data_IF_052383088051
#
_entry.id   IF_052383088051
#
_cell.length_a   1.000
_cell.length_b   1.000
_cell.length_c   1.000
_cell.angle_alpha   90.00
_cell.angle_beta   90.00
_cell.angle_gamma   90.00
#
_symmetry.space_group_name_H-M   'P 1'
#
loop_
_entity.id
_entity.type
_entity.pdbx_description
1 polymer ?
#
# COMPACT_ATOMS: atom_id res chain seq x y z
N UNK A 1 -44.33 -5.42 -22.65
CA UNK A 1 -42.94 -6.06 -23.19
C UNK A 1 -42.06 -5.42 -22.25
N UNK A 2 -41.60 -6.43 -21.78
CA UNK A 2 -40.65 -6.48 -19.75
C UNK A 2 -39.16 -6.78 -20.67
N UNK A 3 -38.27 -5.86 -20.64
CA UNK A 3 -36.76 -5.42 -20.84
C UNK A 3 -35.86 -6.03 -19.58
N UNK A 4 -35.42 -7.34 -19.57
CA UNK A 4 -34.95 -8.19 -18.75
C UNK A 4 -33.64 -7.31 -18.75
N UNK A 5 -33.39 -6.42 -17.42
CA UNK A 5 -31.51 -5.86 -17.56
C UNK A 5 -30.86 -7.47 -17.00
N UNK A 6 -30.37 -8.05 -17.41
CA UNK A 6 -28.94 -8.81 -16.93
C UNK A 6 -28.07 -8.34 -16.13
N UNK A 7 -28.16 -8.55 -15.45
CA UNK A 7 -26.71 -8.65 -14.09
C UNK A 7 -25.77 -9.15 -14.60
N UNK A 8 -24.51 -8.32 -14.89
CA UNK A 8 -23.08 -8.75 -15.22
C UNK A 8 -22.48 -9.20 -13.75
N UNK A 9 -22.37 -10.57 -13.46
CA UNK A 9 -21.39 -10.83 -12.52
C UNK A 9 -19.95 -10.14 -12.41
N UNK A 10 -19.57 -10.00 -11.11
CA UNK A 10 -18.40 -9.62 -11.14
C UNK A 10 -17.99 -10.85 -10.98
N UNK A 11 -16.79 -10.76 -11.74
CA UNK A 11 -15.73 -11.21 -12.35
C UNK A 11 -14.39 -11.04 -10.98
N UNK A 12 -14.75 -11.81 -10.23
CA UNK A 12 -13.59 -12.09 -8.82
C UNK A 12 -12.21 -12.42 -9.23
N UNK A 13 -11.27 -10.96 -9.24
CA UNK A 13 -10.12 -11.13 -9.78
C UNK A 13 -9.53 -12.24 -8.59
N UNK A 14 -8.58 -12.95 -9.47
CA UNK A 14 -8.14 -14.12 -8.33
C UNK A 14 -6.77 -13.27 -7.36
N UNK A 15 -7.08 -13.42 -6.11
CA UNK A 15 -6.12 -12.93 -4.77
C UNK A 15 -5.04 -14.30 -5.42
N UNK A 16 -4.32 -13.11 -6.02
CA UNK A 16 -2.63 -14.02 -5.88
C UNK A 16 -1.53 -14.43 -5.06
N UNK A 17 -1.47 -15.83 -4.39
CA UNK A 17 -0.56 -15.84 -3.20
C UNK A 17 0.85 -15.25 -3.00
N UNK A 18 1.10 -14.42 -2.30
CA UNK A 18 2.24 -14.27 -2.14
C UNK A 18 3.71 -15.22 -2.53
N UNK A 19 3.17 -16.91 -2.29
CA UNK A 19 4.10 -17.75 -2.76
C UNK A 19 4.62 -17.88 -4.12
N UNK A 20 4.06 -16.88 -4.83
CA UNK A 20 4.68 -16.71 -6.61
C UNK A 20 5.66 -16.14 -6.62
N UNK A 21 5.72 -14.89 -5.80
CA UNK A 21 7.63 -14.45 -5.90
C UNK A 21 8.73 -15.31 -5.81
N UNK A 22 9.19 -16.21 -4.31
CA UNK A 22 9.67 -17.37 -4.07
C UNK A 22 9.87 -18.10 -5.53
N UNK A 23 9.30 -18.39 -6.62
CA UNK A 23 9.01 -19.31 -7.08
C UNK A 23 9.98 -18.40 -8.66
N UNK A 24 9.50 -17.11 -9.06
CA UNK A 24 10.17 -16.14 -10.16
C UNK A 24 11.30 -15.59 -9.63
N UNK A 25 11.93 -15.59 -8.44
CA UNK A 25 13.09 -15.62 -8.20
C UNK A 25 14.27 -16.22 -8.24
N UNK A 26 13.63 -17.85 -8.22
CA UNK A 26 14.62 -19.21 -8.78
C UNK A 26 14.80 -19.28 -9.80
N UNK A 27 13.71 -18.93 -10.53
CA UNK A 27 14.04 -18.99 -12.00
C UNK A 27 15.15 -18.01 -13.13
N UNK A 28 14.82 -17.03 -12.41
CA UNK A 28 15.95 -15.73 -13.33
C UNK A 28 17.03 -15.95 -12.47
N UNK A 29 17.47 -16.69 -11.37
CA UNK A 29 19.03 -16.83 -11.49
C UNK A 29 19.72 -17.88 -12.34
N UNK A 30 19.07 -18.43 -13.60
CA UNK A 30 19.88 -19.44 -13.97
C UNK A 30 20.10 -18.73 -15.58
N UNK A 31 19.87 -17.15 -15.77
CA UNK A 31 19.49 -16.13 -17.24
C UNK A 31 20.26 -15.51 -17.35
N UNK A 32 21.00 -14.97 -16.63
CA UNK A 32 21.52 -13.76 -16.97
C UNK A 32 22.76 -13.27 -16.64
N UNK A 33 23.87 -14.23 -15.14
CA UNK A 33 24.74 -13.95 -14.93
C UNK A 33 25.30 -12.64 -13.95
N UNK A 34 24.52 -11.38 -14.33
CA UNK A 34 24.47 -10.52 -13.50
C UNK A 34 23.89 -9.92 -12.84
N UNK A 35 24.02 -9.62 -11.52
CA UNK A 35 23.96 -9.64 -10.09
C UNK A 35 22.91 -8.13 -10.61
N UNK A 36 21.82 -7.73 -10.70
CA UNK A 36 20.57 -6.92 -10.65
C UNK A 36 21.05 -5.83 -9.60
N UNK A 37 21.02 -4.61 -9.19
CA UNK A 37 21.10 -4.23 -7.95
C UNK A 37 19.60 -4.15 -6.85
N UNK A 38 18.55 -4.21 -7.14
CA UNK A 38 17.73 -4.76 -6.54
C UNK A 38 17.73 -6.46 -5.96
N UNK A 39 18.45 -7.30 -5.61
CA UNK A 39 18.68 -8.09 -5.08
C UNK A 39 19.32 -8.10 -3.76
N UNK A 40 19.38 -6.73 -3.27
CA UNK A 40 20.24 -6.69 -1.78
C UNK A 40 18.38 -6.44 -1.16
N UNK A 41 17.34 -5.88 -1.59
CA UNK A 41 16.04 -5.91 -0.78
C UNK A 41 15.33 -7.21 -0.68
N UNK A 42 16.02 -8.44 -0.73
CA UNK A 42 15.65 -9.84 0.03
C UNK A 42 14.97 -9.65 1.75
N UNK A 43 13.46 -9.04 2.49
CA UNK A 43 13.97 -9.21 3.50
C UNK A 43 14.57 -10.71 4.32
N UNK A 44 14.65 -9.85 5.59
CA UNK A 44 15.55 -11.24 5.92
C UNK A 44 14.93 -12.26 6.15
N UNK A 45 15.28 -13.34 5.97
CA UNK A 45 14.70 -14.88 5.97
C UNK A 45 14.27 -15.28 7.53
N UNK A 46 14.67 -14.57 8.79
CA UNK A 46 14.11 -14.92 10.06
C UNK A 46 12.55 -13.51 9.95
N UNK A 47 12.70 -12.50 9.02
CA UNK A 47 11.84 -12.00 9.57
C UNK A 47 10.19 -12.36 9.61
N UNK A 48 9.15 -12.86 9.98
CA UNK A 48 7.73 -13.13 9.76
C UNK A 48 7.49 -12.68 8.66
N UNK A 49 6.74 -12.75 7.01
CA UNK A 49 6.19 -12.23 6.19
C UNK A 49 4.49 -11.96 6.51
N UNK A 50 4.50 -10.91 6.09
CA UNK A 50 2.89 -10.26 6.32
C UNK A 50 2.31 -10.68 5.54
N UNK A 51 0.99 -10.99 6.35
CA UNK A 51 0.22 -11.53 5.23
C UNK A 51 -0.90 -10.28 4.72
N UNK A 52 -0.52 -9.68 3.67
CA UNK A 52 -1.14 -9.04 2.90
C UNK A 52 -2.39 -9.03 2.04
N UNK A 53 -3.66 -8.40 2.20
CA UNK A 53 -4.84 -8.27 1.41
C UNK A 53 -5.34 -7.03 2.08
N UNK A 54 -6.95 -7.01 0.85
CA UNK A 54 -7.44 -6.60 0.95
C UNK A 54 -8.14 -5.90 2.42
N UNK A 55 -8.61 -5.26 2.46
CA UNK A 55 -9.74 -4.24 3.93
C UNK A 55 -11.03 -4.84 3.91
N UNK A 56 -11.09 -5.93 4.80
CA UNK A 56 -12.22 -6.15 5.27
C UNK A 56 -13.31 -5.25 6.19
N UNK A 57 -14.58 -5.52 6.65
CA UNK A 57 -15.50 -4.08 7.62
C UNK A 57 -14.53 -4.75 8.83
N UNK A 58 -13.90 -5.89 8.78
CA UNK A 58 -13.61 -6.27 10.50
C UNK A 58 -12.63 -5.49 11.01
N UNK A 59 -11.84 -4.91 9.70
CA UNK A 59 -10.23 -4.68 10.19
C UNK A 59 -10.63 -2.79 10.48
N UNK A 60 -11.73 -2.10 10.29
CA UNK A 60 -11.66 -1.06 10.48
C UNK A 60 -11.28 -0.01 11.96
N UNK A 61 -12.02 -0.72 12.93
CA UNK A 61 -11.52 -0.36 14.01
C UNK A 61 -10.06 -0.42 14.80
N UNK A 62 -9.05 -1.47 14.24
CA UNK A 62 -7.63 -2.15 14.25
C UNK A 62 -7.06 -0.94 13.18
N UNK A 63 -7.11 -0.85 12.07
CA UNK A 63 -7.02 0.24 11.39
C UNK A 63 -7.15 1.83 11.76
N UNK A 64 -7.94 2.24 12.50
CA UNK A 64 -8.29 3.59 13.28
C UNK A 64 -7.37 3.65 14.46
N UNK A 65 -7.08 2.32 14.97
CA UNK A 65 -5.99 2.46 16.29
C UNK A 65 -4.81 2.68 15.82
N UNK A 66 -4.40 1.78 14.78
CA UNK A 66 -3.06 1.95 14.23
C UNK A 66 -2.64 3.10 13.48
N UNK A 67 -3.37 3.92 12.49
CA UNK A 67 -3.48 4.86 12.24
C UNK A 67 -2.90 6.52 13.45
N UNK A 68 -3.89 6.34 14.45
CA UNK A 68 -4.09 6.99 15.37
C UNK A 68 -2.35 6.85 16.01
N UNK A 69 -2.24 5.11 17.07
CA UNK A 69 -0.35 4.85 17.05
C UNK A 69 0.45 6.00 16.47
N UNK A 70 -0.08 5.35 15.03
CA UNK A 70 1.51 6.45 14.30
C UNK A 70 0.87 7.45 14.06
N UNK A 71 0.62 8.32 14.26
CA UNK A 71 0.33 9.86 14.37
C UNK A 71 -0.01 10.07 12.77
N UNK A 72 -0.79 9.44 12.00
CA UNK A 72 -1.55 9.62 10.78
C UNK A 72 -2.56 10.47 10.34
N UNK A 73 -3.11 10.45 12.10
CA UNK A 73 -4.52 11.21 11.85
C UNK A 73 -4.50 12.43 12.32
N UNK A 74 -5.39 13.56 12.18
CA UNK A 74 -5.20 14.48 12.59
C UNK A 74 -6.46 15.33 12.88
N UNK A 75 -6.38 16.24 13.74
CA UNK A 75 -7.71 16.80 14.07
C UNK A 75 -8.97 17.22 13.73
N UNK A 76 -9.13 17.28 11.66
CA UNK A 76 -9.73 17.88 11.07
C UNK A 76 -10.02 16.56 9.95
N UNK A 77 -9.09 15.78 10.33
CA UNK A 77 -8.96 14.40 9.48
C UNK A 77 -10.77 13.43 9.95
N UNK A 78 -10.94 12.76 9.18
CA UNK A 78 -12.04 11.63 9.94
C UNK A 78 -11.72 10.53 9.00
N UNK A 79 -11.16 9.54 9.66
CA UNK A 79 -10.63 8.22 9.19
C UNK A 79 -11.51 7.31 8.98
N UNK A 80 -13.16 7.46 9.54
CA UNK A 80 -13.59 6.50 8.54
C UNK A 80 -14.46 6.89 7.27
N UNK A 81 -14.31 8.26 7.00
CA UNK A 81 -14.19 9.06 5.99
C UNK A 81 -13.86 9.06 4.89
N UNK A 82 -12.72 8.66 5.30
CA UNK A 82 -10.96 8.71 4.16
C UNK A 82 -11.44 6.68 3.92
N UNK A 83 -11.84 6.15 4.65
CA UNK A 83 -12.07 4.84 4.59
C UNK A 83 -13.05 4.88 3.77
N UNK A 84 -14.21 5.09 3.51
CA UNK A 84 -15.20 5.35 3.38
C UNK A 84 -15.33 5.32 1.33
N UNK A 85 -14.42 6.63 1.60
CA UNK A 85 -14.30 7.27 0.01
C UNK A 85 -13.20 6.60 -0.61
N UNK A 86 -12.23 5.51 0.31
CA UNK A 86 -11.54 4.63 -0.71
C UNK A 86 -11.94 3.43 -0.99
N UNK A 87 -12.66 3.37 0.04
CA UNK A 87 -13.62 1.48 -0.15
C UNK A 87 -15.08 1.87 -1.46
N UNK A 88 -15.00 2.71 -1.42
CA UNK A 88 -16.39 3.28 -2.48
C UNK A 88 -15.78 3.44 -4.13
N UNK A 89 -14.11 4.29 -4.07
CA UNK A 89 -13.66 4.41 -4.86
C UNK A 89 -13.22 2.67 -5.79
N UNK A 90 -13.71 2.79 -7.57
CA UNK A 90 -13.07 1.76 -8.12
C UNK A 90 -11.48 1.66 -8.48
N UNK A 91 -10.80 3.06 -7.87
CA UNK A 91 -9.51 3.18 -8.42
C UNK A 91 -8.65 3.39 -7.25
N UNK A 92 -9.15 2.75 -5.86
CA UNK A 92 -8.31 3.13 -4.73
C UNK A 92 -8.72 1.40 -3.76
N UNK A 93 -7.84 1.17 -3.39
CA UNK A 93 -8.09 -0.08 -2.13
C UNK A 93 -7.68 0.69 -0.80
N UNK A 94 -7.62 -0.17 0.63
CA UNK A 94 -6.80 -0.07 1.53
C UNK A 94 -6.34 -1.92 1.17
N UNK A 95 -5.18 -1.68 1.90
CA UNK A 95 -3.98 -2.65 2.30
C UNK A 95 -3.92 -2.92 3.51
N UNK A 96 -4.31 -4.22 4.25
CA UNK A 96 -3.98 -4.68 4.98
C UNK A 96 -2.64 -5.87 5.66
N UNK A 97 -1.97 -5.66 6.23
CA UNK A 97 -1.11 -6.38 6.78
C UNK A 97 -1.14 -6.69 7.91
N UNK A 98 -1.45 -8.19 7.89
CA UNK A 98 -1.79 -8.87 9.06
C UNK A 98 -0.07 -10.49 9.84
N UNK A 99 -0.20 -9.99 11.00
CA UNK A 99 1.18 -10.72 11.39
C UNK A 99 -0.13 -11.61 12.96
N UNK A 100 0.14 -13.02 12.23
CA UNK A 100 -0.81 -13.98 13.73
C UNK A 100 -2.25 -13.28 13.99
N UNK A 101 -2.75 -13.05 12.72
CA UNK A 101 -4.02 -12.25 12.69
C UNK A 101 -4.17 -11.04 13.03
N UNK A 102 -3.45 -10.44 13.62
CA UNK A 102 -3.49 -9.28 14.41
C UNK A 102 -3.02 -8.35 13.22
N UNK A 103 -4.05 -6.81 12.69
CA UNK A 103 -3.56 -5.84 11.90
C UNK A 103 -2.66 -5.09 12.93
N UNK A 104 -1.35 -5.38 11.73
CA UNK A 104 -0.02 -4.74 12.46
C UNK A 104 0.38 -3.75 11.46
N UNK A 105 0.20 -3.81 10.06
CA UNK A 105 0.16 -2.64 8.82
C UNK A 105 -1.01 -2.34 7.87
N UNK A 106 -0.42 -1.32 7.55
CA UNK A 106 -1.71 -0.93 6.02
C UNK A 106 -1.02 -0.26 5.53
N UNK A 107 -1.85 0.43 4.28
CA UNK A 107 -1.73 1.76 2.90
C UNK A 107 -2.66 1.61 2.38
N UNK A 108 -3.35 2.69 2.04
CA UNK A 108 -4.46 2.99 1.47
C UNK A 108 -3.63 3.92 -0.18
N UNK A 109 -3.89 2.93 -1.21
CA UNK A 109 -3.43 2.83 -2.43
C UNK A 109 -4.62 3.57 -3.54
N UNK A 110 -4.21 4.29 -3.98
CA UNK A 110 -4.54 5.33 -5.09
C UNK A 110 -4.68 5.38 -6.24
N UNK A 111 -5.34 5.32 -7.57
CA UNK A 111 -5.05 5.69 -8.93
C UNK A 111 -5.87 7.03 -9.77
N UNK A 112 -5.13 7.71 -10.37
CA UNK A 112 -5.73 8.86 -10.35
C UNK A 112 -6.17 9.30 -12.11
N UNK A 113 -5.99 8.00 -12.82
CA UNK A 113 -6.02 8.16 -14.16
C UNK A 113 -4.43 8.46 -14.53
N UNK A 114 -3.84 9.09 -14.16
CA UNK A 114 -2.22 9.97 -14.13
C UNK A 114 -1.08 8.99 -13.42
N UNK A 115 -1.34 8.92 -12.14
CA UNK A 115 -0.28 8.67 -11.48
C UNK A 115 -1.08 7.50 -10.10
N UNK A 116 -0.07 7.06 -9.55
CA UNK A 116 -0.11 5.93 -8.39
C UNK A 116 -0.36 6.70 -6.96
N UNK A 117 -0.90 6.99 -6.27
CA UNK A 117 -0.67 7.40 -4.72
C UNK A 117 -0.70 6.47 -3.43
N UNK A 118 0.32 7.10 -2.88
CA UNK A 118 0.10 5.96 -1.12
C UNK A 118 -0.01 7.14 -0.19
N UNK A 119 -0.75 6.38 0.52
CA UNK A 119 -1.32 7.62 1.82
C UNK A 119 -1.55 6.48 2.90
N UNK A 120 -1.30 6.94 4.26
CA UNK A 120 -1.50 6.30 5.35
C UNK A 120 -0.95 4.90 5.79
N UNK A 121 0.23 4.64 4.68
CA UNK A 121 1.26 3.63 5.27
C UNK A 121 1.85 3.76 6.75
N UNK A 122 1.20 2.39 7.28
CA UNK A 122 1.56 2.67 8.99
C UNK A 122 2.26 1.68 8.85
N UNK A 123 3.00 1.42 9.50
CA UNK A 123 3.73 0.03 10.63
C UNK A 123 3.48 0.17 12.26
N UNK A 124 2.81 -1.03 13.00
CA UNK A 124 2.61 -0.79 14.20
C UNK A 124 3.91 -0.55 14.78
N UNK A 125 3.70 0.43 15.85
CA UNK A 125 5.37 1.30 16.68
C UNK A 125 6.22 -0.15 17.26
N UNK A 126 5.61 -1.07 18.10
CA UNK A 126 6.20 -2.32 17.88
C UNK A 126 6.88 -3.46 17.28
N UNK A 127 6.93 -2.82 15.98
CA UNK A 127 6.88 -3.97 14.83
C UNK A 127 7.67 -2.87 13.99
N UNK A 128 8.73 -1.86 14.19
CA UNK A 128 9.79 -1.16 13.51
C UNK A 128 10.34 -1.84 13.09
N UNK A 129 11.01 -1.34 12.03
CA UNK A 129 12.68 -1.68 11.58
C UNK A 129 12.25 -3.39 11.38
N UNK A 130 11.28 -4.12 11.26
CA UNK A 130 11.27 -5.55 10.60
C UNK A 130 11.11 -5.36 8.79
N UNK A 131 11.06 -4.44 8.44
CA UNK A 131 10.77 -5.01 7.11
C UNK A 131 9.58 -4.76 6.81
N UNK A 132 8.61 -4.62 7.18
CA UNK A 132 6.86 -4.61 7.20
C UNK A 132 6.55 -3.12 6.39
N UNK A 133 6.92 -2.41 6.59
CA UNK A 133 6.71 -1.20 5.27
C UNK A 133 7.36 -1.14 4.48
N UNK A 134 8.10 -2.07 3.85
CA UNK A 134 9.16 -1.97 2.38
C UNK A 134 7.70 -3.09 2.03
N UNK A 135 7.87 -4.28 2.61
CA UNK A 135 6.63 -5.22 2.27
C UNK A 135 5.02 -4.70 1.90
N UNK A 136 4.98 -3.66 2.56
CA UNK A 136 3.56 -3.18 1.88
C UNK A 136 3.36 -1.86 0.86
N UNK A 137 4.93 -1.37 0.96
CA UNK A 137 5.23 -0.18 -0.39
C UNK A 137 4.89 -1.88 -1.79
N UNK A 138 5.90 -3.03 -1.24
CA UNK A 138 6.10 -3.34 -2.59
C UNK A 138 4.80 -3.95 -3.39
N UNK A 139 3.41 -4.75 -2.47
CA UNK A 139 2.22 -4.52 -2.34
C UNK A 139 1.71 -3.88 -3.33
N UNK A 140 1.55 -2.33 -2.44
CA UNK A 140 1.02 -1.35 -2.86
C UNK A 140 1.72 -1.20 -5.00
N UNK A 141 2.66 -1.12 -4.93
CA UNK A 141 3.24 -1.02 -6.37
C UNK A 141 3.05 -2.02 -6.99
N UNK A 142 3.04 -3.52 -6.88
CA UNK A 142 2.28 -4.70 -7.72
C UNK A 142 0.99 -4.07 -7.90
N UNK A 143 0.11 -3.67 -7.18
CA UNK A 143 -1.36 -3.20 -7.16
C UNK A 143 -1.52 -2.11 -8.18
N UNK A 144 -0.76 -1.20 -8.21
CA UNK A 144 -0.48 0.14 -9.29
C UNK A 144 0.05 -0.41 -10.87
N UNK A 145 0.69 -1.22 -10.55
CA UNK A 145 1.76 -1.93 -12.06
C UNK A 145 0.44 -2.43 -12.75
N UNK A 146 0.00 -3.36 -11.84
CA UNK A 146 -1.20 -4.35 -12.52
C UNK A 146 -2.15 -2.95 -12.98
N UNK A 147 -2.50 -1.85 -12.83
CA UNK A 147 -3.31 -1.02 -13.34
C UNK A 147 -2.91 -0.30 -14.88
N UNK A 148 -1.40 -0.46 -14.83
CA UNK A 148 -0.96 0.13 -16.26
C UNK A 148 -0.21 1.77 -15.76
N UNK A 149 0.02 1.66 -14.32
CA UNK A 149 0.33 2.85 -13.17
C UNK A 149 1.91 3.11 -13.93
N UNK A 150 2.11 4.20 -14.36
CA UNK A 150 3.24 5.00 -14.68
C UNK A 150 4.25 5.29 -13.62
N UNK A 151 4.07 5.62 -12.57
CA UNK A 151 4.70 6.40 -11.59
C UNK A 151 3.60 6.24 -10.40
N UNK A 152 4.87 6.13 -9.33
CA UNK A 152 4.02 6.02 -8.15
C UNK A 152 4.36 7.49 -7.01
N UNK A 153 3.44 8.04 -6.65
CA UNK A 153 4.22 9.38 -6.00
C UNK A 153 2.97 9.80 -4.21
N UNK A 154 3.68 10.16 -3.37
CA UNK A 154 3.65 10.09 -2.40
C UNK A 154 4.02 11.47 -1.73
N UNK A 155 3.10 12.09 -0.73
CA UNK A 155 3.93 13.84 0.31
C UNK A 155 4.36 12.69 1.50
N UNK A 156 4.75 13.39 1.95
CA UNK A 156 6.18 13.55 2.99
C UNK A 156 6.08 14.50 3.89
N UNK A 157 5.28 15.10 5.05
CA UNK A 157 5.63 16.28 5.99
C UNK A 157 7.29 16.53 5.53
N UNK A 158 7.41 17.87 5.58
CA UNK A 158 8.84 18.43 5.31
C UNK A 158 10.02 17.84 6.56
N UNK A 159 8.78 17.75 7.90
CA UNK A 159 9.73 17.45 9.14
C UNK A 159 10.08 16.08 9.52
N UNK A 160 9.32 15.52 8.43
CA UNK A 160 9.92 13.91 9.03
C UNK A 160 10.91 13.32 7.84
N UNK A 161 11.83 13.62 8.35
CA UNK A 161 13.13 13.12 8.11
C UNK A 161 13.26 11.61 8.52
N UNK A 162 12.57 11.14 9.01
CA UNK A 162 12.37 8.97 9.08
C UNK A 162 11.56 8.74 8.16
N UNK A 163 10.90 9.35 7.27
CA UNK A 163 10.29 8.41 6.18
C UNK A 163 10.51 8.91 4.99
N UNK A 164 11.26 10.17 5.43
CA UNK A 164 12.37 10.46 3.85
C UNK A 164 13.13 9.94 3.45
N UNK A 165 14.02 9.32 4.73
CA UNK A 165 15.05 8.14 4.90
C UNK A 165 14.27 6.75 4.51
N UNK A 166 13.70 6.43 4.97
CA UNK A 166 12.64 5.30 4.48
C UNK A 166 12.25 5.27 2.91
N UNK A 167 11.26 6.05 2.14
CA UNK A 167 11.21 6.22 1.11
C UNK A 167 12.72 6.68 -0.14
N UNK A 168 13.76 7.20 0.13
CA UNK A 168 14.60 7.08 -0.39
C UNK A 168 15.65 5.55 -0.70
N UNK A 169 15.45 5.34 0.63
CA UNK A 169 15.77 4.13 0.81
C UNK A 169 15.06 2.81 -0.39
N UNK A 170 13.87 3.17 -0.85
CA UNK A 170 12.93 1.88 -1.58
C UNK A 170 13.08 2.52 -2.96
N UNK A 171 14.48 3.41 -3.05
CA UNK A 171 14.31 4.17 -4.67
C UNK A 171 13.29 5.48 -4.53
N UNK A 172 12.65 6.34 -3.94
CA UNK A 172 11.87 7.19 -4.20
C UNK A 172 12.81 8.34 -3.91
N UNK A 173 12.78 9.30 -5.14
CA UNK A 173 13.30 10.67 -4.95
C UNK A 173 12.60 11.74 -4.83
N UNK A 174 12.96 12.93 -4.40
CA UNK A 174 12.45 13.82 -4.38
C UNK A 174 11.76 14.76 -4.98
N UNK A 175 10.55 15.26 -5.46
CA UNK A 175 10.58 16.27 -6.58
C UNK A 175 9.92 17.72 -6.38
N UNK A 176 11.21 18.27 -7.02
CA UNK A 176 10.24 19.71 -7.09
C UNK A 176 9.09 20.26 -7.42
N UNK A 177 8.44 20.30 -6.85
CA UNK A 177 6.63 20.82 -6.97
C UNK A 177 6.40 21.19 -5.39
N UNK A 178 5.38 21.98 -5.75
CA UNK A 178 5.05 22.30 -4.39
C UNK A 178 3.36 21.99 -4.57
N UNK A 179 2.92 21.68 -3.32
CA UNK A 179 0.74 21.06 -3.11
C UNK A 179 0.85 22.42 -2.76
N UNK A 180 -0.64 22.57 -3.00
CA UNK A 180 -1.77 23.72 -2.83
C UNK A 180 -2.48 22.66 -2.96
N UNK A 181 -3.48 23.09 -1.28
CA UNK A 181 -4.36 22.63 -0.62
C UNK A 181 -5.35 23.80 -1.10
N UNK A 182 -7.01 23.52 -0.91
CA UNK A 182 -8.24 24.00 -0.15
C UNK A 182 -9.26 23.33 0.02
N UNK A 183 -9.98 23.55 1.27
CA UNK A 183 -11.06 22.72 1.66
C UNK A 183 -12.35 23.22 1.03
N UNK A 184 -12.85 22.79 0.40
CA UNK A 184 -14.18 22.42 -0.39
C UNK A 184 -15.48 22.01 0.58
N UNK A 185 -15.02 21.46 2.09
CA UNK A 185 -16.54 21.52 2.63
C UNK A 185 -16.02 21.92 4.20
N UNK A 186 -16.88 22.62 4.71
CA UNK A 186 -16.26 23.19 6.15
C UNK A 186 -16.03 22.41 7.14
#
# INVERSE_FOLDING_TARGET
>A
TGALRAGRARADAPSAPSRLLGKLVHAFKHQTGRLVPWIRILPDPTAMALDIRDFREADRAALIALWEACALTRRWDDPNADMDRSIASRDATILVGTLDNDVIASAVVGHDGHRGWIYYLAVSPDRKACGHGREMMAEAELWLTARGTPKVQLMVRGENETATAFYNALGYERQDVTVLGKWLMP
#
